data_IF_521311229158
#
_entry.id   IF_521311229158
#
_cell.length_a   1.000
_cell.length_b   1.000
_cell.length_c   1.000
_cell.angle_alpha   90.00
_cell.angle_beta   90.00
_cell.angle_gamma   90.00
#
_symmetry.space_group_name_H-M   'P 1'
#
loop_
_entity.id
_entity.type
_entity.pdbx_description
1 polymer ?
#
# COMPACT_ATOMS: atom_id res chain seq x y z
N UNK A 1 0.26 9.00 16.51
CA UNK A 1 -1.07 9.36 16.35
C UNK A 1 -1.67 8.64 16.35
N UNK A 2 -3.28 9.24 16.36
CA UNK A 2 -4.40 8.25 16.70
C UNK A 2 -4.93 8.20 15.32
N UNK A 3 -5.67 7.00 14.94
CA UNK A 3 -5.89 7.01 13.70
C UNK A 3 -7.39 6.95 14.08
N UNK A 4 -8.30 6.97 12.54
CA UNK A 4 -9.68 7.11 12.34
C UNK A 4 -9.96 5.94 12.16
N UNK A 5 -10.68 5.03 12.31
CA UNK A 5 -11.01 3.35 11.75
C UNK A 5 -12.62 3.36 10.96
N UNK A 6 -12.82 3.46 10.18
CA UNK A 6 -13.90 2.98 9.23
C UNK A 6 -14.64 2.05 9.96
N UNK A 7 -15.48 1.69 10.79
CA UNK A 7 -16.50 0.77 11.25
C UNK A 7 -17.28 -0.48 10.32
N UNK A 8 -17.80 0.80 9.10
CA UNK A 8 -18.25 0.43 8.12
C UNK A 8 -17.77 -0.05 7.00
N UNK A 9 -16.07 -0.06 7.20
CA UNK A 9 -15.42 -1.30 6.24
C UNK A 9 -15.37 -2.42 5.64
N UNK A 10 -15.83 -2.55 4.32
CA UNK A 10 -15.98 -4.50 4.06
C UNK A 10 -14.49 -4.62 4.01
N UNK A 11 -13.65 -5.21 4.85
CA UNK A 11 -12.31 -5.78 4.72
C UNK A 11 -12.52 -7.35 4.12
N UNK A 12 -13.41 -7.99 3.78
CA UNK A 12 -13.65 -9.46 3.02
C UNK A 12 -13.56 -8.86 1.59
N UNK A 13 -12.87 -10.28 0.97
CA UNK A 13 -12.71 -10.85 -0.23
C UNK A 13 -12.93 -12.19 0.13
N UNK A 14 -13.00 -12.86 -2.11
CA UNK A 14 -13.20 -14.12 -2.08
C UNK A 14 -11.78 -14.78 -2.25
N UNK A 15 -12.01 -16.23 -1.74
CA UNK A 15 -10.95 -16.85 -1.80
C UNK A 15 -10.42 -17.75 -3.36
N UNK A 16 -9.59 -17.70 -4.05
CA UNK A 16 -9.82 -18.50 -4.96
C UNK A 16 -10.64 -19.73 -5.21
N UNK A 17 -11.32 -20.15 -4.00
CA UNK A 17 -11.99 -21.35 -4.13
C UNK A 17 -14.06 -21.00 -3.92
N UNK A 18 -13.64 -19.59 -3.93
CA UNK A 18 -14.81 -18.70 -4.01
C UNK A 18 -15.44 -18.20 -2.20
N UNK A 19 -14.48 -19.19 -1.37
CA UNK A 19 -14.67 -18.82 0.37
C UNK A 19 -14.87 -17.39 0.72
N UNK A 20 -15.94 -17.02 1.15
CA UNK A 20 -15.60 -15.30 1.79
C UNK A 20 -15.01 -15.39 3.46
N UNK A 21 -13.52 -14.71 2.95
CA UNK A 21 -12.51 -14.48 3.76
C UNK A 21 -12.65 -12.88 4.60
N UNK A 22 -12.40 -12.63 6.18
CA UNK A 22 -12.53 -11.54 6.19
C UNK A 22 -11.04 -11.00 7.44
N UNK A 23 -10.52 -9.67 6.72
CA UNK A 23 -9.52 -9.40 7.98
C UNK A 23 -10.48 -8.53 8.29
N UNK A 24 -9.61 -8.88 9.91
CA UNK A 24 -10.02 -8.24 11.04
C UNK A 24 -9.55 -6.79 11.12
N UNK A 25 -10.45 -6.32 11.41
CA UNK A 25 -10.39 -4.84 11.30
C UNK A 25 -9.25 -4.20 12.27
N UNK A 26 -9.08 -4.45 13.49
CA UNK A 26 -8.04 -4.56 14.49
C UNK A 26 -6.74 -5.32 13.89
N UNK A 27 -6.66 -5.64 12.71
CA UNK A 27 -5.32 -6.48 12.58
C UNK A 27 -4.86 -5.40 11.75
N UNK A 28 -5.34 -3.79 10.72
CA UNK A 28 -4.87 -2.98 10.28
C UNK A 28 -4.38 -2.05 11.42
N UNK A 29 -4.93 -1.69 12.44
CA UNK A 29 -4.64 -1.03 13.44
C UNK A 29 -3.41 -1.23 14.09
N UNK A 30 -3.13 -2.86 14.30
CA UNK A 30 -2.14 -3.40 15.04
C UNK A 30 -1.14 -3.32 14.12
N UNK A 31 -1.54 -3.50 12.67
CA UNK A 31 -0.34 -3.16 11.59
C UNK A 31 0.21 -1.90 11.76
N UNK A 32 -0.37 -0.83 11.79
CA UNK A 32 0.05 0.32 11.61
C UNK A 32 1.01 0.95 13.11
N UNK A 33 0.31 0.75 14.08
CA UNK A 33 1.33 0.97 15.55
C UNK A 33 2.45 -0.32 15.44
N UNK A 34 2.33 -1.35 14.74
CA UNK A 34 3.99 -2.21 14.58
C UNK A 34 4.83 -1.29 13.50
N UNK A 35 4.68 -0.83 12.66
CA UNK A 35 5.14 -0.41 11.78
C UNK A 35 5.94 1.13 12.31
N UNK A 36 4.75 1.78 13.09
CA UNK A 36 5.33 3.16 13.42
C UNK A 36 6.37 2.93 14.54
N UNK A 37 6.37 1.49 15.25
CA UNK A 37 7.01 1.61 16.31
C UNK A 37 8.52 1.32 15.94
N UNK A 38 8.71 0.36 14.92
CA UNK A 38 9.56 -0.11 13.86
C UNK A 38 10.11 1.14 13.24
N UNK A 39 9.80 1.94 12.34
CA UNK A 39 10.13 3.19 12.15
C UNK A 39 10.82 4.26 12.83
N UNK A 40 10.03 4.36 14.15
CA UNK A 40 10.64 4.85 15.11
C UNK A 40 11.96 4.34 15.67
N UNK A 41 12.13 2.80 16.31
CA UNK A 41 13.34 2.46 16.30
C UNK A 41 14.69 2.85 15.80
N UNK A 42 14.05 2.43 14.05
CA UNK A 42 15.15 2.66 12.82
C UNK A 42 15.64 3.87 13.32
N UNK A 43 14.60 5.18 13.76
CA UNK A 43 15.44 6.25 13.74
C UNK A 43 16.25 6.66 14.69
N UNK A 44 15.61 6.20 16.08
CA UNK A 44 16.31 6.51 16.86
C UNK A 44 17.59 5.64 17.55
N UNK A 45 17.87 4.45 16.60
CA UNK A 45 18.57 3.78 17.38
C UNK A 45 20.15 3.68 15.75
N UNK A 46 19.43 4.13 15.09
CA UNK A 46 20.50 4.47 13.98
C UNK A 46 21.04 5.48 13.44
N UNK A 47 22.52 5.70 13.62
CA UNK A 47 23.25 6.95 13.73
C UNK A 47 23.34 7.52 12.50
N UNK A 48 22.45 7.35 11.10
CA UNK A 48 22.00 7.42 10.23
C UNK A 48 20.68 8.02 9.58
N UNK A 49 20.75 9.04 9.47
CA UNK A 49 18.97 9.28 8.15
C UNK A 49 19.11 8.36 7.31
N UNK A 50 18.57 7.28 7.60
CA UNK A 50 18.38 5.96 6.53
C UNK A 50 16.79 6.93 5.48
N UNK A 51 16.69 7.08 5.72
CA UNK A 51 15.01 7.53 4.54
C UNK A 51 15.37 8.56 3.69
N UNK A 52 16.43 9.45 4.25
CA UNK A 52 16.81 10.32 3.16
C UNK A 52 17.84 9.56 2.11
N UNK A 53 18.66 8.60 2.68
CA UNK A 53 19.68 7.76 1.47
C UNK A 53 18.75 6.79 0.62
N UNK A 54 17.87 6.40 1.09
CA UNK A 54 16.81 5.39 -0.18
C UNK A 54 16.42 6.24 -1.08
N UNK A 55 15.56 7.31 -0.44
CA UNK A 55 15.06 8.03 -1.93
C UNK A 55 14.01 7.52 -1.76
N UNK A 56 12.70 8.69 -2.02
CA UNK A 56 11.38 8.57 -1.92
C UNK A 56 11.00 7.26 -2.94
N UNK A 57 11.75 6.70 -3.77
CA UNK A 57 11.15 5.48 -4.82
C UNK A 57 11.16 4.16 -3.74
N UNK A 58 12.90 4.09 -3.32
CA UNK A 58 12.79 2.80 -2.54
C UNK A 58 12.27 2.84 -1.46
N UNK A 59 12.37 4.29 -0.56
CA UNK A 59 11.38 4.35 0.72
C UNK A 59 10.25 4.13 0.17
N UNK A 60 9.47 4.18 -0.58
CA UNK A 60 7.84 4.04 -0.74
C UNK A 60 7.62 2.26 -0.46
N UNK A 61 8.61 1.37 -1.32
CA UNK A 61 9.02 0.07 -1.44
C UNK A 61 8.86 -0.45 0.11
N UNK A 62 9.70 -0.08 0.82
CA UNK A 62 10.22 -0.13 2.13
C UNK A 62 8.51 0.04 3.15
N UNK A 63 8.15 0.94 3.19
CA UNK A 63 7.20 1.33 3.91
C UNK A 63 6.15 0.17 3.04
N UNK A 64 5.86 -0.14 1.96
CA UNK A 64 4.91 -0.87 1.90
C UNK A 64 4.98 -2.62 2.09
N UNK A 65 6.36 -2.79 2.44
CA UNK A 65 6.91 -3.83 2.71
C UNK A 65 6.67 -4.23 4.35
N UNK A 66 6.93 -3.14 4.86
CA UNK A 66 7.03 -3.28 6.50
C UNK A 66 5.61 -3.47 6.47
N UNK A 67 5.20 -2.63 5.75
CA UNK A 67 2.84 -3.05 6.32
C UNK A 67 2.81 -4.44 6.21
N UNK A 68 3.17 -5.07 5.07
CA UNK A 68 3.43 -6.30 4.62
C UNK A 68 3.83 -7.08 5.67
N UNK A 69 4.50 -7.03 6.20
CA UNK A 69 5.22 -7.83 6.97
C UNK A 69 4.27 -7.72 8.62
N UNK A 70 3.90 -6.47 8.56
CA UNK A 70 3.17 -5.90 10.07
C UNK A 70 1.71 -6.86 10.25
N UNK A 71 1.05 -6.43 8.80
CA UNK A 71 -0.55 -7.45 8.82
C UNK A 71 0.04 -8.74 8.78
N UNK A 72 1.02 -9.58 7.96
CA UNK A 72 0.64 -10.92 8.02
C UNK A 72 1.72 -11.81 9.66
N UNK A 73 2.25 -10.82 10.35
CA UNK A 73 2.31 -10.91 11.45
C UNK A 73 1.00 -10.79 12.79
N UNK A 74 0.48 -9.63 12.31
CA UNK A 74 -0.93 -9.68 13.42
C UNK A 74 -2.14 -10.21 12.71
N UNK A 75 -2.20 -10.87 11.72
CA UNK A 75 -3.37 -11.75 10.84
C UNK A 75 -3.59 -12.89 11.68
N UNK A 76 -3.02 -13.33 12.85
CA UNK A 76 -3.03 -14.33 13.61
C UNK A 76 -2.92 -15.45 12.08
N UNK A 77 -2.13 -15.74 11.60
CA UNK A 77 -1.86 -17.19 10.34
C UNK A 77 -2.83 -16.79 9.35
N UNK A 78 -3.68 -15.88 9.43
CA UNK A 78 -4.46 -15.94 8.17
C UNK A 78 -3.73 -15.33 6.95
N UNK A 79 -2.76 -14.67 7.05
CA UNK A 79 -1.61 -14.73 5.82
C UNK A 79 -0.10 -14.80 6.26
N UNK A 80 0.79 -15.23 5.13
CA UNK A 80 2.02 -15.51 5.08
C UNK A 80 2.56 -14.54 4.25
N UNK A 81 3.18 -13.52 4.21
CA UNK A 81 4.58 -12.79 3.47
C UNK A 81 4.37 -13.80 2.37
N UNK A 82 4.87 -12.96 0.89
CA UNK A 82 5.31 -14.10 -0.02
C UNK A 82 6.58 -14.64 0.08
N UNK A 83 7.40 -15.38 0.19
CA UNK A 83 8.33 -15.97 -0.47
C UNK A 83 9.43 -15.30 -1.25
N UNK A 84 8.83 -15.57 -2.30
CA UNK A 84 9.53 -14.89 -3.41
C UNK A 84 9.81 -13.12 -3.30
N UNK A 85 10.58 -12.88 -3.78
CA UNK A 85 10.87 -11.28 -3.72
C UNK A 85 10.09 -10.59 -4.98
N UNK A 86 9.91 -11.45 -5.99
CA UNK A 86 9.11 -11.19 -7.29
C UNK A 86 7.56 -11.61 -7.32
N UNK A 87 7.07 -12.10 -6.19
CA UNK A 87 5.90 -12.59 -5.78
C UNK A 87 4.67 -11.95 -5.92
N UNK A 88 3.68 -12.74 -6.19
CA UNK A 88 2.69 -12.00 -6.36
C UNK A 88 1.04 -12.62 -6.01
N UNK A 89 -0.30 -12.49 -4.62
CA UNK A 89 0.41 -11.22 -4.06
C UNK A 89 1.38 -11.03 -2.95
N UNK A 90 1.55 -10.09 -2.75
CA UNK A 90 2.03 -10.10 -1.32
C UNK A 90 2.17 -10.43 -0.56
N UNK A 91 0.78 -10.83 0.41
CA UNK A 91 0.33 -11.65 1.42
C UNK A 91 -0.57 -12.48 0.27
N UNK A 92 -0.27 -13.99 0.95
CA UNK A 92 -0.56 -14.94 0.51
C UNK A 92 -1.50 -16.06 1.48
N UNK A 93 -3.10 -16.16 1.13
CA UNK A 93 -4.36 -16.41 1.70
C UNK A 93 -3.65 -17.79 2.47
N UNK A 94 -3.68 -17.87 3.47
CA UNK A 94 -3.26 -19.12 4.62
C UNK A 94 -4.08 -19.61 5.19
N UNK A 95 -5.69 -20.15 4.52
CA UNK A 95 -6.68 -20.94 5.42
C UNK A 95 -6.16 -22.63 4.54
N UNK A 96 -6.99 -23.73 4.78
CA UNK A 96 -6.70 -24.84 5.01
C UNK A 96 -6.16 -25.21 3.63
N UNK A 97 -6.64 -24.68 2.14
CA UNK A 97 -6.10 -24.69 1.08
C UNK A 97 -4.59 -24.16 1.17
N UNK A 98 -4.71 -22.67 0.92
CA UNK A 98 -3.31 -22.09 1.16
C UNK A 98 -1.72 -22.91 2.11
N UNK A 99 -2.64 -23.43 3.26
CA UNK A 99 -1.54 -24.29 4.17
C UNK A 99 -1.23 -25.40 3.42
N UNK A 100 -1.93 -26.06 2.78
CA UNK A 100 -1.97 -27.47 1.86
C UNK A 100 -0.87 -27.51 0.69
N UNK A 101 -1.40 -26.40 0.22
CA UNK A 101 -0.49 -25.84 -1.47
C UNK A 101 0.83 -25.60 -0.79
N UNK A 102 1.02 -24.56 -0.05
CA UNK A 102 2.38 -23.83 0.66
C UNK A 102 3.39 -25.15 1.41
N UNK A 103 2.66 -26.36 1.98
CA UNK A 103 3.36 -27.12 2.34
C UNK A 103 3.96 -28.22 1.73
N UNK A 104 2.99 -28.52 0.12
CA UNK A 104 3.53 -29.68 -1.13
C UNK A 104 4.28 -28.67 -1.63
N UNK A 105 5.22 -27.32 -2.04
CA UNK A 105 5.84 -26.62 -2.30
C UNK A 105 6.96 -26.72 -1.67
N UNK A 106 6.76 -26.29 -0.05
CA UNK A 106 8.28 -26.40 0.93
C UNK A 106 8.45 -28.30 1.21
N UNK A 107 7.96 -29.57 0.93
CA UNK A 107 8.45 -30.82 0.63
C UNK A 107 9.09 -31.00 -0.58
N UNK A 108 8.64 -30.18 -2.00
CA UNK A 108 8.93 -30.46 -3.20
C UNK A 108 10.24 -29.41 -3.30
N UNK A 109 10.54 -28.97 -2.34
CA UNK A 109 11.85 -27.62 -2.08
C UNK A 109 11.83 -26.61 -3.19
N UNK A 110 10.38 -25.81 -3.69
CA UNK A 110 10.08 -25.38 -4.33
C UNK A 110 10.17 -23.78 -3.84
N UNK A 111 10.09 -23.67 -2.53
CA UNK A 111 9.99 -22.50 -1.64
C UNK A 111 10.53 -21.14 -2.32
N UNK A 112 12.01 -20.98 -3.70
CA UNK A 112 11.98 -20.32 -3.96
C UNK A 112 12.02 -19.79 -5.25
N UNK A 113 11.25 -20.81 -5.93
CA UNK A 113 10.40 -20.68 -7.06
C UNK A 113 9.90 -19.38 -7.74
N UNK A 114 9.93 -19.06 -8.43
CA UNK A 114 8.75 -17.93 -9.15
C UNK A 114 7.52 -18.28 -9.30
N UNK A 115 7.28 -19.49 -9.91
CA UNK A 115 6.39 -20.00 -10.59
C UNK A 115 4.81 -20.31 -9.63
N UNK A 116 5.22 -21.10 -8.95
CA UNK A 116 4.44 -21.05 -7.75
C UNK A 116 3.79 -19.85 -6.64
N UNK A 117 4.13 -18.48 -6.93
CA UNK A 117 4.05 -17.34 -6.07
C UNK A 117 3.96 -15.91 -7.09
N UNK A 118 3.75 -16.24 -8.12
CA UNK A 118 3.35 -15.24 -9.07
C UNK A 118 2.94 -15.51 -10.04
N UNK A 119 1.22 -16.08 -10.07
CA UNK A 119 0.14 -15.78 -8.86
C UNK A 119 0.68 -17.65 -7.83
N UNK A 120 0.40 -16.93 -6.81
CA UNK A 120 -0.08 -17.88 -5.83
C UNK A 120 -1.20 -18.58 -5.60
N UNK A 121 -1.43 -20.02 -5.97
CA UNK A 121 -2.63 -20.21 -6.76
C UNK A 121 -3.84 -20.29 -5.82
N UNK A 122 -3.67 -20.23 -4.52
CA UNK A 122 -4.95 -19.53 -3.07
C UNK A 122 -5.06 -17.94 -3.26
N UNK A 123 -4.54 -17.50 -3.91
CA UNK A 123 -4.33 -16.04 -3.77
C UNK A 123 -4.14 -15.80 -2.46
N UNK A 124 -4.58 -14.09 -2.32
CA UNK A 124 -4.44 -13.31 -1.50
C UNK A 124 -4.61 -11.82 -1.63
N UNK A 125 -3.83 -10.82 -1.16
CA UNK A 125 -4.10 -9.46 -0.79
C UNK A 125 -2.65 -9.28 -1.00
N UNK A 126 -2.82 -8.18 -2.48
CA UNK A 126 -1.93 -7.19 -2.72
C UNK A 126 -1.72 -5.80 -1.79
N UNK A 127 -0.39 -5.28 -1.34
CA UNK A 127 -0.13 -3.73 -1.12
C UNK A 127 0.57 -3.39 -1.75
N UNK A 128 0.12 -2.14 -1.86
CA UNK A 128 0.92 -0.24 -2.74
C UNK A 128 0.77 0.47 -2.17
N UNK A 129 2.00 0.83 -1.80
CA UNK A 129 2.12 2.02 -1.47
C UNK A 129 2.66 3.56 -2.20
N UNK A 130 1.97 4.40 -1.72
CA UNK A 130 1.83 5.48 -2.89
C UNK A 130 2.50 7.06 -1.50
N UNK A 131 2.93 8.11 -1.87
CA UNK A 131 3.31 9.28 -1.45
C UNK A 131 2.65 10.16 -1.66
N UNK A 132 1.80 10.12 -2.57
CA UNK A 132 1.02 10.95 -3.40
C UNK A 132 2.03 11.95 -4.32
N UNK A 133 1.62 12.58 -4.82
CA UNK A 133 2.01 13.20 -5.65
C UNK A 133 1.92 14.83 -5.33
N UNK A 134 3.09 15.94 -5.85
CA UNK A 134 3.51 17.05 -5.62
C UNK A 134 3.74 17.90 -6.35
N UNK A 135 3.49 19.03 -6.66
CA UNK A 135 3.86 20.06 -7.86
C UNK A 135 5.04 19.80 -8.29
N UNK A 136 5.52 19.88 -9.87
CA UNK A 136 6.81 20.45 -9.94
C UNK A 136 7.66 21.34 -9.49
N UNK A 137 8.73 21.47 -9.51
CA UNK A 137 9.60 22.16 -8.93
C UNK A 137 9.38 23.92 -9.54
N UNK A 138 9.44 23.70 -11.05
CA UNK A 138 8.95 24.89 -11.75
C UNK A 138 7.47 25.60 -11.14
N UNK A 139 6.72 24.21 -11.08
CA UNK A 139 4.85 24.70 -10.32
C UNK A 139 5.29 25.28 -8.94
N UNK A 140 6.24 24.77 -8.31
CA UNK A 140 6.19 25.04 -6.89
C UNK A 140 6.72 26.56 -6.97
N UNK A 141 7.82 27.15 -7.45
CA UNK A 141 8.45 28.05 -7.92
C UNK A 141 7.33 29.29 -8.54
N UNK A 142 6.37 29.02 -9.09
CA UNK A 142 5.19 29.96 -9.71
C UNK A 142 4.24 30.59 -8.61
N UNK A 143 4.00 29.40 -8.01
CA UNK A 143 3.17 29.42 -6.11
C UNK A 143 4.05 30.22 -5.13
N UNK A 144 5.49 30.78 -5.23
CA UNK A 144 6.22 31.35 -4.67
C UNK A 144 6.54 29.88 -3.27
N UNK A 145 6.44 28.81 -3.58
CA UNK A 145 6.79 27.60 -2.47
C UNK A 145 8.08 27.08 -3.22
N UNK A 146 9.05 26.35 -2.33
CA UNK A 146 9.67 25.60 -2.34
C UNK A 146 9.25 24.40 -2.30
N UNK A 147 9.98 23.17 -3.42
CA UNK A 147 9.62 21.81 -3.23
C UNK A 147 9.76 21.24 -2.50
N UNK A 148 9.12 20.47 -1.46
CA UNK A 148 9.38 19.44 -0.26
C UNK A 148 10.90 18.10 -0.84
N UNK A 149 11.52 18.65 -0.18
CA UNK A 149 12.66 17.45 0.09
C UNK A 149 12.07 16.34 0.54
N UNK A 150 12.99 15.30 0.76
CA UNK A 150 13.13 14.06 1.69
C UNK A 150 12.89 14.57 2.86
N UNK A 151 11.44 14.09 3.83
CA UNK A 151 11.76 14.17 5.44
C UNK A 151 10.50 15.54 5.11
N UNK A 152 10.55 16.15 4.47
CA UNK A 152 9.08 17.18 4.68
C UNK A 152 7.92 16.83 4.76
N UNK A 153 6.89 17.14 5.75
CA UNK A 153 5.44 16.73 5.15
C UNK A 153 5.17 17.47 3.68
N UNK A 154 4.06 16.88 3.08
CA UNK A 154 3.62 17.12 1.76
C UNK A 154 2.13 17.35 1.55
N UNK A 155 1.24 17.20 3.03
CA UNK A 155 0.19 17.03 3.00
C UNK A 155 -0.53 18.96 2.41
N UNK A 156 0.53 19.50 2.75
CA UNK A 156 -0.61 20.74 2.23
C UNK A 156 -0.63 21.18 1.08
N UNK A 157 0.62 20.43 -0.04
CA UNK A 157 0.88 20.84 -1.71
C UNK A 157 -0.04 19.65 -2.17
N UNK A 158 -0.03 18.71 -1.69
CA UNK A 158 -0.06 17.01 -1.85
C UNK A 158 -1.58 17.23 -3.15
N UNK A 159 -1.19 16.76 -4.55
CA UNK A 159 -2.15 16.85 -5.23
C UNK A 159 -3.28 15.82 -5.94
N UNK A 160 -2.81 14.52 -5.72
CA UNK A 160 -3.16 13.76 -5.96
C UNK A 160 -2.70 12.37 -5.41
N UNK A 161 -3.02 11.35 -5.47
CA UNK A 161 -2.41 10.03 -4.90
C UNK A 161 -3.39 8.77 -5.60
N UNK A 162 -2.60 7.50 -6.34
CA UNK A 162 -2.87 7.06 -6.74
C UNK A 162 -1.81 5.55 -6.81
N UNK A 163 -2.21 4.39 -6.74
CA UNK A 163 -1.10 3.31 -7.06
C UNK A 163 -1.14 2.63 -8.39
N UNK A 164 -0.08 1.76 -8.36
CA UNK A 164 0.79 1.54 -9.39
C UNK A 164 0.88 0.53 -9.07
N UNK A 165 0.97 -1.30 -10.22
CA UNK A 165 1.09 -2.00 -10.77
C UNK A 165 1.74 -2.98 -11.73
N UNK A 166 2.08 -3.73 -12.01
CA UNK A 166 3.16 -4.19 -13.10
C UNK A 166 1.72 -5.02 -13.82
N UNK A 167 0.61 -5.77 -13.52
CA UNK A 167 -0.12 -6.03 -14.40
C UNK A 167 -1.44 -5.64 -13.15
N UNK A 168 -3.08 -6.40 -14.80
CA UNK A 168 -4.00 -5.01 -14.39
C UNK A 168 -5.12 -5.96 -13.81
N UNK A 169 -4.55 -7.40 -12.89
CA UNK A 169 -5.21 -8.65 -12.21
C UNK A 169 -5.83 -8.30 -11.47
N UNK A 170 -4.95 -7.62 -10.65
CA UNK A 170 -5.11 -7.14 -8.97
C UNK A 170 -6.39 -6.74 -8.64
N UNK A 171 -7.23 -7.83 -7.81
CA UNK A 171 -8.24 -7.73 -7.21
C UNK A 171 -8.50 -7.36 -5.51
N UNK A 172 -7.86 -7.89 -4.81
CA UNK A 172 -7.71 -7.77 -3.96
C UNK A 172 -6.55 -6.95 -3.17
N UNK A 173 -6.41 -5.80 -3.16
CA UNK A 173 -5.90 -4.61 -2.68
C UNK A 173 -6.03 -3.71 -1.59
N UNK A 174 -4.58 -3.84 -0.24
CA UNK A 174 -4.43 -2.62 0.59
C UNK A 174 -3.74 -1.77 -0.21
N UNK A 175 -4.43 -0.63 -0.63
CA UNK A 175 -3.97 0.64 -0.67
C UNK A 175 -3.23 1.29 0.38
N UNK A 176 -2.13 1.76 0.51
CA UNK A 176 -1.36 2.65 1.68
C UNK A 176 -1.07 4.63 0.88
N UNK A 177 -1.72 4.88 1.49
CA UNK A 177 -0.80 6.73 1.66
C UNK A 177 0.14 6.46 2.55
N UNK A 178 1.10 7.45 2.36
CA UNK A 178 1.95 7.67 3.32
C UNK A 178 2.89 9.05 3.17
N UNK A 179 3.39 9.62 4.43
CA UNK A 179 3.83 11.23 4.05
C UNK A 179 4.92 10.89 5.46
N UNK A 180 5.24 12.68 5.30
CA UNK A 180 6.16 12.36 6.85
C UNK A 180 5.35 13.61 7.63
N UNK A 181 5.67 12.72 9.15
CA UNK A 181 5.37 13.88 10.32
C UNK A 181 7.38 13.87 10.97
N UNK A 182 7.60 15.04 11.06
CA UNK A 182 9.16 15.63 11.60
C UNK A 182 10.25 14.99 10.85
N UNK A 183 10.13 14.69 9.78
CA UNK A 183 11.15 13.86 8.66
C UNK A 183 10.67 12.30 8.89
N UNK A 184 9.96 11.43 9.51
CA UNK A 184 9.56 10.12 9.94
C UNK A 184 9.04 9.95 9.32
N UNK A 185 8.98 8.54 8.21
CA UNK A 185 8.24 8.45 7.42
C UNK A 185 6.90 7.37 8.37
N UNK A 186 5.47 8.08 7.92
CA UNK A 186 4.13 7.60 8.66
C UNK A 186 3.30 7.01 7.12
N UNK A 187 2.28 6.00 7.61
CA UNK A 187 1.47 5.80 6.81
C UNK A 187 0.44 6.56 7.62
N UNK A 188 -0.20 7.35 6.69
CA UNK A 188 -1.17 8.46 6.68
C UNK A 188 -3.21 7.81 6.52
N UNK A 189 -3.23 6.88 5.51
CA UNK A 189 -4.27 6.39 5.10
C UNK A 189 -4.36 4.69 4.86
N UNK A 190 -5.03 4.18 5.02
CA UNK A 190 -5.26 2.82 4.46
C UNK A 190 -6.66 2.23 3.63
N UNK A 191 -6.85 2.00 2.69
CA UNK A 191 -7.80 1.56 1.85
C UNK A 191 -7.76 0.12 1.46
N UNK A 192 -8.91 -0.89 1.04
CA UNK A 192 -8.87 -1.73 0.43
C UNK A 192 -10.19 -1.62 -0.26
N UNK A 193 -9.79 -2.04 -1.48
CA UNK A 193 -10.55 -2.88 -2.57
C UNK A 193 -10.69 -4.55 -2.51
N UNK A 194 -11.29 -4.70 -2.46
CA UNK A 194 -11.90 -6.42 -2.91
C UNK A 194 -12.77 -6.34 -3.87
N UNK A 195 -13.30 -5.47 -4.60
CA UNK A 195 -13.76 -5.94 -5.64
C UNK A 195 -13.40 -5.00 -7.12
N UNK A 196 -11.96 -5.10 -7.11
CA UNK A 196 -11.19 -4.53 -8.08
C UNK A 196 -10.96 -5.51 -9.33
N UNK A 197 -11.06 -4.49 -10.86
CA UNK A 197 -11.26 -5.57 -12.28
C UNK A 197 -10.59 -5.10 -12.54
N UNK A 198 -10.36 -5.62 -14.36
CA UNK A 198 -8.82 -5.17 -14.77
C UNK A 198 -9.28 -3.22 -15.00
N UNK A 199 -10.15 -3.00 -15.10
CA UNK A 199 -11.03 -1.77 -15.95
C UNK A 199 -10.94 -1.02 -14.86
N UNK A 200 -10.23 -1.39 -14.19
CA UNK A 200 -9.64 -0.27 -12.52
C UNK A 200 -8.42 0.15 -12.45
N UNK A 201 -7.62 -0.68 -13.35
CA UNK A 201 -6.21 -0.34 -13.66
C UNK A 201 -6.37 0.33 -15.39
N UNK A 202 -5.14 1.58 -15.48
CA UNK A 202 -4.68 2.10 -16.26
C UNK A 202 -4.12 1.21 -17.49
N UNK A 203 -4.45 1.38 -19.23
CA UNK A 203 -3.19 0.59 -19.48
C UNK A 203 -2.28 0.49 -19.29
N UNK A 204 -1.44 -0.59 -19.92
CA UNK A 204 0.24 -0.87 -19.09
C UNK A 204 1.10 0.18 -20.36
N UNK A 205 1.41 0.90 -18.80
CA UNK A 205 2.29 1.90 -20.02
C UNK A 205 4.06 1.78 -20.00
N UNK A 206 4.61 1.46 -21.42
CA UNK A 206 5.55 0.65 -21.17
C UNK A 206 6.81 1.88 -21.47
N UNK A 207 8.49 1.25 -20.68
CA UNK A 207 9.46 2.48 -21.05
C UNK A 207 9.59 2.54 -22.59
N UNK A 208 9.76 4.10 -22.79
CA UNK A 208 10.52 4.98 -23.96
C UNK A 208 11.95 4.68 -24.31
N UNK A 209 12.79 4.74 -25.16
CA UNK A 209 13.88 4.98 -24.99
C UNK A 209 14.17 6.24 -25.23
N UNK A 210 15.29 6.39 -23.92
CA UNK A 210 14.93 8.07 -23.50
C UNK A 210 14.33 8.93 -22.48
N UNK A 211 13.64 7.72 -22.24
CA UNK A 211 12.31 8.05 -20.90
C UNK A 211 12.54 7.68 -19.63
N UNK A 212 12.76 8.47 -18.95
CA UNK A 212 12.71 8.28 -17.17
C UNK A 212 12.21 7.01 -16.48
N UNK A 213 11.26 6.13 -17.30
CA UNK A 213 10.60 4.69 -16.69
C UNK A 213 11.47 3.60 -17.43
N UNK A 214 11.84 2.98 -16.59
CA UNK A 214 12.81 1.66 -16.12
C UNK A 214 11.72 0.39 -16.43
N UNK A 215 10.48 0.64 -15.96
CA UNK A 215 9.58 -0.64 -15.86
C UNK A 215 8.20 -0.04 -16.68
N UNK A 216 7.36 -1.25 -16.96
CA UNK A 216 6.85 -1.44 -17.37
C UNK A 216 5.33 -1.07 -16.18
N UNK A 217 4.18 -0.35 -16.27
CA UNK A 217 3.64 0.27 -15.20
C UNK A 217 2.14 0.53 -15.61
N UNK A 218 1.01 -0.30 -14.66
CA UNK A 218 -0.18 0.41 -14.76
C UNK A 218 -0.50 1.18 -13.65
N UNK A 219 -1.02 2.44 -13.79
CA UNK A 219 -1.75 3.49 -13.05
C UNK A 219 -3.02 3.32 -12.53
N UNK A 220 -3.51 3.29 -11.39
CA UNK A 220 -4.71 3.38 -11.27
C UNK A 220 -5.18 4.38 -11.60
N UNK A 221 -6.37 5.07 -12.42
CA UNK A 221 -7.16 6.11 -13.06
C UNK A 221 -7.97 6.91 -11.55
N UNK A 222 -8.79 7.73 -12.11
CA UNK A 222 -8.93 8.82 -10.77
C UNK A 222 -10.46 8.13 -10.33
N UNK A 223 -11.12 7.37 -11.14
CA UNK A 223 -12.40 6.80 -10.90
C UNK A 223 -11.89 5.26 -9.67
N UNK A 224 -11.15 4.96 -9.97
CA UNK A 224 -10.70 3.63 -9.05
C UNK A 224 -10.29 3.82 -8.14
N UNK A 225 -9.78 4.76 -7.99
CA UNK A 225 -9.03 5.91 -6.63
C UNK A 225 -10.37 5.65 -5.82
N UNK A 226 -11.73 6.68 -6.50
CA UNK A 226 -12.86 6.96 -5.83
C UNK A 226 -13.44 5.47 -5.21
N UNK A 227 -13.06 4.47 -5.86
CA UNK A 227 -13.55 2.96 -5.55
C UNK A 227 -13.12 2.42 -4.48
N UNK A 228 -11.54 2.72 -3.96
CA UNK A 228 -10.99 2.71 -2.88
C UNK A 228 -10.81 3.69 -1.49
N UNK A 229 -11.71 4.82 -2.02
CA UNK A 229 -11.78 5.74 -1.28
C UNK A 229 -13.24 5.47 -0.22
N UNK A 230 -14.23 5.03 -1.19
CA UNK A 230 -15.50 4.21 -0.66
C UNK A 230 -15.30 3.35 0.23
N UNK A 231 -13.89 2.50 0.31
CA UNK A 231 -13.83 1.78 1.37
C UNK A 231 -12.25 1.97 1.94
N UNK A 232 -12.36 3.52 2.14
CA UNK A 232 -11.39 3.72 3.51
C UNK A 232 -11.69 2.43 4.78
N UNK A 233 -10.07 2.30 4.80
CA UNK A 233 -10.02 1.45 6.47
C UNK A 233 -9.32 2.50 7.62
N UNK A 234 -8.62 3.08 7.19
CA UNK A 234 -7.61 3.68 8.40
C UNK A 234 -7.65 5.08 7.77
N UNK A 235 -7.30 6.25 8.69
CA UNK A 235 -6.56 8.00 8.42
C UNK A 235 -6.22 8.53 9.47
N UNK A 236 -5.13 8.36 9.16
CA UNK A 236 -4.52 9.47 10.43
C UNK A 236 -5.58 11.00 11.43
N UNK A 237 -6.21 11.00 12.36
CA UNK A 237 -6.43 11.42 12.87
C UNK A 237 -6.06 13.58 12.99
N UNK A 238 -5.97 13.77 11.70
CA UNK A 238 -5.28 14.99 11.35
C UNK A 238 -6.19 15.73 9.84
N UNK A 239 -6.89 16.77 10.30
CA UNK A 239 -7.69 17.71 9.88
C UNK A 239 -7.52 17.67 8.04
N UNK A 240 -6.24 18.05 7.89
CA UNK A 240 -5.62 18.47 6.69
C UNK A 240 -5.57 16.93 5.55
N UNK A 241 -5.34 16.03 6.11
CA UNK A 241 -5.84 14.34 5.32
C UNK A 241 -7.13 14.10 5.33
N UNK A 242 -7.90 14.00 6.30
CA UNK A 242 -9.07 13.92 5.95
C UNK A 242 -9.89 15.07 4.88
N UNK A 243 -9.44 16.20 4.68
CA UNK A 243 -10.07 17.36 4.26
C UNK A 243 -9.67 16.95 2.82
N UNK A 244 -8.21 16.80 2.57
CA UNK A 244 -7.14 16.59 1.57
C UNK A 244 -8.04 15.03 0.51
N UNK A 245 -9.19 14.27 1.28
CA UNK A 245 -8.86 12.75 0.60
C UNK A 245 -10.71 13.05 0.14
N UNK A 246 -11.59 13.83 1.17
CA UNK A 246 -12.88 14.11 1.24
C UNK A 246 -12.50 15.41 -0.39
N UNK A 247 -12.37 16.16 -0.07
CA UNK A 247 -11.77 17.03 -1.39
C UNK A 247 -11.38 16.03 -2.59
N UNK A 248 -10.06 15.46 -2.68
CA UNK A 248 -9.51 14.76 -3.55
C UNK A 248 -11.17 14.09 -4.45
N UNK A 249 -11.79 13.00 -3.31
CA UNK A 249 -12.54 12.35 -4.51
C UNK A 249 -14.34 12.97 -4.05
N UNK A 250 -14.03 14.36 -4.04
CA UNK A 250 -15.26 14.77 -4.25
C UNK A 250 -16.43 14.14 -3.47
N UNK A 251 -15.94 14.25 -1.87
CA UNK A 251 -17.10 13.32 -1.18
C UNK A 251 -16.67 13.62 0.02
N UNK A 252 -17.38 13.41 1.06
CA UNK A 252 -17.43 13.79 2.44
C UNK A 252 -17.24 12.29 3.62
N UNK A 253 -16.76 10.94 3.19
CA UNK A 253 -16.80 9.76 3.80
C UNK A 253 -16.22 9.70 4.66
N UNK A 254 -14.87 10.79 4.85
CA UNK A 254 -14.34 10.24 6.03
C UNK A 254 -14.67 11.52 7.05
N UNK A 255 -14.91 11.16 7.99
CA UNK A 255 -15.70 12.08 9.18
C UNK A 255 -15.14 11.71 10.81
N UNK A 256 -14.69 12.81 11.22
CA UNK A 256 -13.93 12.90 12.89
C UNK A 256 -15.37 12.29 13.97
#
# INVERSE_FOLDING_TARGET
MPYIINKESDTSFLSSQGEKIAIEKETFTRALLDCQSVIKQITNEIPVDIFRILGMRNLSAFIGELFVISIAKESNHVFLKNPHQDGYPDLLLMDDQGKRIFEILKRQGKLRDKSPFSPFANGGVEVKATCGSVPSPKKCASMGIEKPDIGDTRINIMQSYDWKAHHRETNNLIGILWDFHDRIPQIVAVFFGNNLTENDWGKIVQPKAGGGRTTSVSIMPRNSVNKMYENWIAVIDDQRYIDFFNKYNHGDLILK
#
